data_IF_713761762910
#
_entry.id   IF_713761762910
#
_cell.length_a   1.000
_cell.length_b   1.000
_cell.length_c   1.000
_cell.angle_alpha   90.00
_cell.angle_beta   90.00
_cell.angle_gamma   90.00
#
_symmetry.space_group_name_H-M   'P 1'
#
loop_
_entity.id
_entity.type
_entity.pdbx_description
1 polymer ?
#
# COMPACT_ATOMS: atom_id res chain seq x y z
N UNK A 1 8.85 -20.64 11.17
CA UNK A 1 8.36 -20.59 9.60
C UNK A 1 9.41 -20.73 8.75
N UNK A 2 8.65 -20.75 7.64
CA UNK A 2 9.44 -21.64 6.34
C UNK A 2 8.78 -20.17 4.84
N UNK A 3 9.48 -19.65 4.51
CA UNK A 3 9.06 -18.86 3.04
C UNK A 3 9.64 -19.14 1.74
N UNK A 4 8.90 -19.10 0.83
CA UNK A 4 8.86 -19.80 -0.22
C UNK A 4 8.82 -18.49 -1.08
N UNK A 5 9.30 -17.39 -1.94
CA UNK A 5 9.57 -16.31 -2.14
C UNK A 5 10.41 -16.12 -3.30
N UNK A 6 10.27 -14.67 -3.91
CA UNK A 6 11.39 -14.51 -5.40
C UNK A 6 12.80 -13.72 -4.66
N UNK A 7 13.68 -13.61 -5.25
CA UNK A 7 14.58 -12.34 -5.02
C UNK A 7 14.15 -11.24 -4.93
N UNK A 8 14.70 -10.45 -4.71
CA UNK A 8 14.49 -8.84 -4.50
C UNK A 8 14.34 -8.34 -5.96
N UNK A 9 13.28 -7.71 -6.67
CA UNK A 9 13.46 -7.32 -8.03
C UNK A 9 12.55 -6.09 -8.26
N UNK A 10 11.73 -5.80 -6.88
CA UNK A 10 10.98 -4.28 -7.04
C UNK A 10 11.32 -3.27 -6.15
N UNK A 11 11.27 -2.03 -6.50
CA UNK A 11 10.93 -1.55 -8.22
C UNK A 11 11.47 -1.50 -9.08
N UNK A 12 12.85 -1.76 -9.42
CA UNK A 12 13.58 -1.44 -10.20
C UNK A 12 13.38 -2.26 -11.56
N UNK A 13 12.68 -3.29 -11.10
CA UNK A 13 11.98 -4.22 -12.11
C UNK A 13 13.54 -4.72 -12.37
N UNK A 14 15.00 -5.08 -11.85
CA UNK A 14 16.13 -5.17 -11.76
C UNK A 14 16.21 -6.62 -10.50
N UNK A 15 16.69 -7.84 -10.76
CA UNK A 15 17.04 -8.63 -9.66
C UNK A 15 18.33 -7.72 -8.43
N UNK A 16 17.84 -8.23 -7.20
CA UNK A 16 18.73 -7.11 -6.66
C UNK A 16 20.14 -7.75 -6.30
N UNK A 17 21.71 -7.09 -5.61
CA UNK A 17 22.85 -7.54 -5.91
C UNK A 17 22.73 -8.90 -4.63
N UNK A 18 23.83 -9.70 -5.17
CA UNK A 18 23.74 -11.35 -4.56
C UNK A 18 22.43 -12.00 -4.39
N UNK A 19 21.86 -11.55 -5.11
CA UNK A 19 20.68 -12.72 -6.04
C UNK A 19 20.61 -12.97 -7.44
N UNK A 20 19.82 -14.18 -8.17
CA UNK A 20 20.02 -15.13 -8.90
C UNK A 20 18.65 -15.33 -9.71
N UNK A 21 17.96 -14.12 -10.68
CA UNK A 21 17.03 -14.61 -11.53
C UNK A 21 16.97 -16.29 -12.06
N UNK A 22 18.28 -16.97 -11.54
CA UNK A 22 18.13 -18.32 -12.44
C UNK A 22 18.28 -19.34 -11.46
N UNK A 23 18.79 -18.92 -10.11
CA UNK A 23 19.44 -20.49 -9.33
C UNK A 23 18.49 -19.79 -8.11
N UNK A 24 17.88 -21.07 -7.42
CA UNK A 24 17.58 -21.18 -6.48
C UNK A 24 18.85 -20.96 -5.12
N UNK A 25 18.32 -20.15 -4.08
CA UNK A 25 18.83 -19.57 -2.91
C UNK A 25 18.31 -20.12 -1.61
N UNK A 26 19.01 -20.75 -0.63
CA UNK A 26 18.10 -20.40 0.89
C UNK A 26 18.58 -19.81 1.74
N UNK A 27 18.16 -19.26 2.39
CA UNK A 27 18.80 -18.29 3.89
C UNK A 27 18.17 -18.90 4.83
N UNK A 28 19.10 -19.23 5.87
CA UNK A 28 18.50 -19.61 7.39
C UNK A 28 18.92 -18.08 8.36
N UNK A 29 17.66 -18.24 8.91
CA UNK A 29 17.91 -17.00 9.93
C UNK A 29 16.50 -17.03 10.71
N UNK A 30 15.69 -16.30 11.17
CA UNK A 30 14.27 -16.46 12.51
C UNK A 30 13.23 -17.34 11.36
N UNK A 31 13.67 -17.28 10.07
CA UNK A 31 13.06 -18.26 8.95
C UNK A 31 13.71 -18.61 8.05
N UNK A 32 13.49 -20.22 7.31
CA UNK A 32 13.84 -20.25 6.07
C UNK A 32 13.25 -19.89 4.95
N UNK A 33 14.43 -19.27 4.08
CA UNK A 33 13.77 -19.11 3.31
C UNK A 33 14.05 -19.30 1.78
N UNK A 34 13.33 -19.74 0.91
CA UNK A 34 13.57 -20.08 -0.44
C UNK A 34 13.44 -19.11 -1.56
N UNK A 35 14.75 -18.30 -2.01
CA UNK A 35 14.54 -17.45 -2.99
C UNK A 35 14.60 -17.99 -4.36
N UNK A 36 13.16 -18.22 -4.87
CA UNK A 36 13.38 -18.94 -5.59
C UNK A 36 13.18 -18.06 -7.61
N UNK A 37 14.23 -18.77 -8.28
CA UNK A 37 14.12 -18.13 -9.55
C UNK A 37 13.00 -17.34 -10.79
N UNK A 38 13.19 -16.36 -11.28
CA UNK A 38 11.98 -15.82 -11.69
C UNK A 38 12.03 -15.37 -13.25
N UNK A 39 11.61 -15.43 -14.26
CA UNK A 39 11.68 -14.40 -15.04
C UNK A 39 11.55 -12.85 -14.72
N UNK A 40 12.46 -11.62 -14.82
CA UNK A 40 12.44 -9.94 -14.86
C UNK A 40 12.34 -10.03 -15.73
N UNK A 41 11.70 -8.84 -16.42
CA UNK A 41 11.16 -8.29 -17.84
C UNK A 41 12.04 -6.54 -17.10
N UNK A 42 12.86 -6.43 -17.85
CA UNK A 42 13.62 -4.68 -18.07
C UNK A 42 12.55 -3.97 -18.05
N UNK A 43 11.42 -4.22 -19.16
CA UNK A 43 10.53 -2.81 -19.35
C UNK A 43 9.01 -4.55 -19.33
N UNK A 44 8.19 -3.92 -18.20
CA UNK A 44 7.13 -5.24 -18.28
C UNK A 44 5.98 -3.94 -19.00
N UNK A 45 5.52 -5.33 -19.76
CA UNK A 45 4.42 -5.30 -20.56
C UNK A 45 2.98 -6.50 -19.85
N UNK A 46 2.04 -6.56 -20.24
CA UNK A 46 1.23 -7.61 -20.08
C UNK A 46 0.94 -8.52 -19.73
N UNK A 47 1.65 -9.42 -21.20
CA UNK A 47 2.53 -10.57 -21.40
C UNK A 47 3.45 -10.98 -20.62
N UNK A 48 4.75 -9.87 -20.74
CA UNK A 48 6.17 -10.17 -19.87
C UNK A 48 5.32 -10.57 -18.38
N UNK A 49 4.66 -9.43 -17.47
CA UNK A 49 3.95 -9.78 -16.56
C UNK A 49 3.18 -11.04 -15.94
N UNK A 50 2.45 -11.73 -16.93
CA UNK A 50 1.75 -13.10 -16.87
C UNK A 50 2.91 -13.77 -17.10
N UNK A 51 4.00 -13.77 -17.87
CA UNK A 51 5.55 -14.72 -17.75
C UNK A 51 6.50 -14.59 -16.79
N UNK A 52 6.43 -13.53 -15.78
CA UNK A 52 6.55 -13.37 -15.20
C UNK A 52 6.57 -13.76 -13.43
N UNK A 53 5.15 -13.59 -13.46
CA UNK A 53 4.21 -14.73 -12.50
C UNK A 53 3.99 -15.85 -12.81
N UNK A 54 3.90 -16.65 -13.70
CA UNK A 54 3.92 -17.98 -14.54
C UNK A 54 5.22 -18.71 -14.18
N UNK A 55 6.28 -17.78 -14.34
CA UNK A 55 7.81 -18.72 -13.97
C UNK A 55 7.72 -18.72 -12.84
N UNK A 56 7.41 -17.94 -11.79
CA UNK A 56 7.62 -18.12 -10.21
C UNK A 56 6.64 -19.26 -9.92
N UNK A 57 5.22 -19.39 -10.07
CA UNK A 57 4.77 -20.31 -9.98
C UNK A 57 5.25 -21.45 -10.27
N UNK A 58 5.81 -21.50 -11.55
CA UNK A 58 6.62 -22.87 -11.96
C UNK A 58 8.12 -23.68 -10.97
N UNK A 59 8.70 -22.47 -10.72
CA UNK A 59 9.55 -22.62 -10.03
C UNK A 59 9.49 -22.71 -8.58
N UNK A 60 8.56 -21.92 -7.73
CA UNK A 60 8.48 -21.86 -6.72
C UNK A 60 7.44 -23.28 -6.21
N UNK A 61 7.20 -24.00 -7.05
CA UNK A 61 6.53 -25.05 -6.59
C UNK A 61 6.94 -26.48 -6.53
N UNK A 62 8.12 -26.72 -6.88
CA UNK A 62 9.69 -27.67 -6.01
C UNK A 62 9.92 -27.39 -4.82
N UNK A 63 10.57 -26.30 -4.26
CA UNK A 63 10.35 -26.18 -3.02
C UNK A 63 9.22 -26.06 -2.03
N UNK A 64 8.36 -25.78 -2.58
CA UNK A 64 6.94 -25.83 -2.24
C UNK A 64 6.38 -27.47 -2.05
N UNK A 65 6.62 -28.03 -2.86
CA UNK A 65 6.55 -29.46 -2.83
C UNK A 65 7.51 -30.36 -1.45
N UNK A 66 8.44 -29.89 -1.74
CA UNK A 66 9.63 -30.11 -0.63
C UNK A 66 9.09 -30.28 0.65
N UNK A 67 8.27 -29.45 1.05
CA UNK A 67 7.58 -29.06 2.59
C UNK A 67 6.81 -29.80 2.91
N UNK A 68 6.47 -31.04 2.10
CA UNK A 68 5.50 -32.04 2.17
C UNK A 68 5.66 -32.97 3.84
N UNK A 69 7.60 -33.15 3.71
CA UNK A 69 7.96 -33.71 4.51
C UNK A 69 8.17 -33.14 6.15
N UNK A 70 7.84 -31.89 5.87
CA UNK A 70 7.68 -30.72 7.50
C UNK A 70 6.24 -30.74 7.62
N UNK A 71 5.33 -31.25 7.10
CA UNK A 71 4.02 -31.26 7.35
C UNK A 71 3.23 -30.18 8.07
N UNK A 72 3.51 -28.74 7.29
CA UNK A 72 2.49 -27.46 7.50
C UNK A 72 1.54 -27.34 8.25
N UNK A 73 1.15 -26.84 9.24
CA UNK A 73 -0.11 -26.98 9.76
C UNK A 73 -0.87 -25.77 8.76
N UNK A 74 -0.54 -24.67 8.70
CA UNK A 74 -1.04 -23.41 7.81
C UNK A 74 -0.18 -23.34 6.56
N UNK A 75 -0.47 -23.07 5.63
CA UNK A 75 -0.15 -22.84 4.42
C UNK A 75 -0.82 -20.78 4.14
N UNK A 76 0.45 -20.26 3.90
CA UNK A 76 -0.09 -18.92 3.69
C UNK A 76 0.19 -18.58 2.24
N UNK A 77 -0.80 -18.36 1.42
CA UNK A 77 -0.52 -17.77 -0.43
C UNK A 77 -0.93 -16.47 -0.16
N UNK A 78 0.09 -15.62 -0.55
CA UNK A 78 0.18 -13.93 -0.93
C UNK A 78 -0.40 -13.78 -2.42
N UNK A 79 -1.31 -12.91 -2.54
CA UNK A 79 -1.48 -12.46 -3.90
C UNK A 79 -0.55 -10.85 -4.29
N UNK A 80 -0.09 -10.93 -5.01
CA UNK A 80 -0.14 -11.36 -6.38
C UNK A 80 0.81 -12.38 -6.85
N UNK A 81 0.21 -13.10 -6.76
CA UNK A 81 0.83 -14.95 -7.25
C UNK A 81 -0.75 -15.62 -7.48
N UNK A 82 -1.34 -14.92 -7.83
CA UNK A 82 -2.62 -16.35 -7.65
C UNK A 82 -2.00 -17.67 -8.45
N UNK A 83 -1.26 -17.40 -9.49
CA UNK A 83 -0.64 -19.07 -10.11
C UNK A 83 -0.04 -19.65 -9.11
N UNK A 84 0.47 -19.48 -8.18
CA UNK A 84 0.25 -20.13 -6.77
C UNK A 84 -0.10 -21.42 -6.20
N UNK A 85 -1.38 -20.86 -6.11
CA UNK A 85 -2.67 -21.04 -5.45
C UNK A 85 -3.09 -22.83 -5.69
N UNK A 86 -2.70 -23.87 -7.07
CA UNK A 86 -2.72 -25.17 -7.40
C UNK A 86 -1.88 -26.00 -6.72
N UNK A 87 -0.60 -24.97 -6.73
CA UNK A 87 0.50 -25.68 -6.07
C UNK A 87 0.30 -26.17 -4.82
N UNK A 88 -0.45 -24.62 -3.75
CA UNK A 88 -0.63 -24.42 -2.46
C UNK A 88 -1.61 -25.44 -1.91
N UNK A 89 -2.62 -25.51 -2.81
CA UNK A 89 -3.61 -26.64 -2.33
C UNK A 89 -3.55 -28.02 -2.46
N UNK A 90 -2.73 -28.29 -3.69
CA UNK A 90 -1.97 -29.64 -3.70
C UNK A 90 -0.87 -30.11 -2.28
N UNK A 91 -0.07 -28.72 -2.03
CA UNK A 91 0.37 -29.61 -0.44
C UNK A 91 -0.40 -29.11 0.51
N UNK A 92 -1.45 -28.82 0.36
CA UNK A 92 -2.63 -28.52 2.02
C UNK A 92 -2.73 -30.29 1.14
N UNK A 93 -3.69 -30.56 0.56
CA UNK A 93 -3.70 -32.03 0.51
C UNK A 93 -2.81 -32.75 1.02
N UNK A 94 -1.67 -33.08 0.70
CA UNK A 94 -0.51 -34.00 0.87
C UNK A 94 -0.09 -33.72 2.47
N UNK A 95 -0.83 -32.60 2.91
CA UNK A 95 -0.31 -32.50 4.22
C UNK A 95 -1.65 -32.42 5.29
N UNK A 96 -2.46 -32.08 5.05
CA UNK A 96 -3.30 -31.87 6.08
C UNK A 96 -3.85 -30.24 6.30
N UNK A 97 -2.68 -29.77 5.89
CA UNK A 97 -3.13 -28.03 6.39
C UNK A 97 -4.23 -27.47 5.85
N UNK A 98 -4.83 -26.81 6.43
CA UNK A 98 -5.43 -25.54 5.93
C UNK A 98 -4.83 -24.05 5.17
N UNK A 99 -5.45 -24.20 4.16
CA UNK A 99 -5.10 -22.99 3.79
C UNK A 99 -5.89 -21.18 3.83
N UNK A 100 -5.02 -20.41 3.86
CA UNK A 100 -5.06 -18.57 3.91
C UNK A 100 -4.56 -18.23 2.44
N UNK A 101 -5.29 -17.66 1.34
CA UNK A 101 -5.06 -17.15 0.77
C UNK A 101 -5.14 -15.38 1.09
N UNK A 102 -3.70 -14.60 1.02
CA UNK A 102 -3.93 -12.97 1.42
C UNK A 102 -3.86 -12.09 0.16
N UNK A 103 -4.94 -11.69 0.02
CA UNK A 103 -5.23 -10.54 -1.48
C UNK A 103 -4.45 -9.46 -1.08
N UNK A 104 -3.62 -8.93 -1.48
CA UNK A 104 -3.46 -7.42 -1.41
C UNK A 104 -3.65 -6.70 -2.51
N UNK A 105 -4.20 -7.12 -3.74
CA UNK A 105 -4.70 -6.68 -4.84
C UNK A 105 -5.53 -7.85 -5.92
N UNK A 106 -7.00 -7.19 -5.90
CA UNK A 106 -7.74 -8.02 -7.42
C UNK A 106 -6.69 -8.08 -8.63
N UNK A 107 -5.79 -9.15 -8.95
CA UNK A 107 -5.17 -9.33 -10.16
C UNK A 107 -5.55 -9.42 -11.59
N UNK A 108 -7.19 -9.76 -11.20
CA UNK A 108 -7.91 -10.14 -12.47
C UNK A 108 -8.89 -8.92 -12.70
N UNK A 109 -9.19 -8.71 -11.50
CA UNK A 109 -10.23 -7.37 -11.60
C UNK A 109 -8.88 -6.08 -12.00
N UNK A 110 -7.98 -5.41 -11.94
CA UNK A 110 -6.36 -4.71 -12.27
C UNK A 110 -6.41 -4.92 -13.56
N UNK A 111 -6.29 -6.29 -13.98
CA UNK A 111 -6.44 -6.30 -15.68
C UNK A 111 -7.16 -6.17 -16.72
N UNK A 112 -8.81 -5.97 -16.08
CA UNK A 112 -9.80 -6.38 -16.78
C UNK A 112 -10.00 -4.37 -16.88
N UNK A 113 -9.72 -4.06 -15.89
CA UNK A 113 -10.05 -2.40 -15.58
C UNK A 113 -8.68 -1.88 -16.30
N UNK A 114 -8.20 -2.13 -16.74
CA UNK A 114 -6.78 -1.98 -17.96
C UNK A 114 -6.96 -2.62 -19.53
N UNK A 115 -8.36 -2.93 -19.49
CA UNK A 115 -8.62 -3.40 -20.96
C UNK A 115 -7.47 -4.44 -21.73
N UNK A 116 -6.89 -5.05 -20.79
CA UNK A 116 -5.84 -5.84 -20.83
C UNK A 116 -6.39 -7.35 -21.62
N UNK A 117 -7.29 -7.70 -21.08
CA UNK A 117 -8.69 -8.91 -21.60
C UNK A 117 -8.65 -8.91 -22.99
N UNK A 118 -8.57 -8.08 -23.86
CA UNK A 118 -9.38 -7.76 -24.96
C UNK A 118 -10.92 -6.77 -25.27
N UNK A 119 -11.22 -6.03 -26.20
CA UNK A 119 -12.45 -4.85 -25.92
C UNK A 119 -13.92 -5.81 -25.33
N UNK A 120 -13.68 -5.63 -24.28
CA UNK A 120 -14.82 -5.94 -23.45
C UNK A 120 -14.80 -7.20 -22.84
N UNK A 121 -15.71 -7.04 -21.42
CA UNK A 121 -15.64 -7.98 -20.46
C UNK A 121 -16.48 -9.28 -20.33
N UNK A 122 -16.74 -9.44 -21.82
CA UNK A 122 -17.29 -10.49 -22.58
C UNK A 122 -16.07 -11.82 -23.12
N UNK A 123 -14.79 -11.36 -23.35
CA UNK A 123 -13.16 -11.81 -24.03
C UNK A 123 -13.57 -13.71 -23.17
N UNK A 124 -13.01 -14.44 -24.13
CA UNK A 124 -12.98 -15.52 -23.51
C UNK A 124 -11.95 -15.69 -22.28
N UNK A 125 -10.22 -14.61 -22.69
CA UNK A 125 -9.76 -14.93 -22.12
C UNK A 125 -10.33 -13.85 -20.27
N UNK A 126 -10.75 -13.14 -20.42
CA UNK A 126 -11.62 -12.56 -19.51
C UNK A 126 -12.38 -13.88 -18.80
N UNK A 127 -12.96 -14.70 -19.14
CA UNK A 127 -13.90 -15.71 -18.82
C UNK A 127 -13.58 -16.79 -18.09
N UNK A 128 -12.02 -17.10 -18.60
CA UNK A 128 -11.14 -18.05 -17.96
C UNK A 128 -10.46 -17.41 -16.87
N UNK A 129 -9.65 -16.17 -17.18
CA UNK A 129 -9.06 -15.26 -15.38
C UNK A 129 -9.85 -15.08 -14.70
N UNK A 130 -11.49 -14.72 -15.11
CA UNK A 130 -11.96 -14.91 -13.69
C UNK A 130 -13.02 -16.10 -12.92
N UNK A 131 -12.92 -17.13 -13.95
CA UNK A 131 -13.25 -18.41 -13.46
C UNK A 131 -12.06 -19.06 -12.77
N UNK A 132 -10.59 -18.57 -13.30
CA UNK A 132 -9.35 -19.18 -12.66
C UNK A 132 -9.35 -18.15 -10.89
N UNK A 133 -9.61 -17.09 -10.78
CA UNK A 133 -9.75 -16.68 -9.87
C UNK A 133 -10.64 -17.21 -9.16
N UNK A 134 -11.94 -17.21 -9.22
CA UNK A 134 -12.67 -17.72 -8.52
C UNK A 134 -12.58 -19.36 -8.30
N UNK A 135 -11.83 -20.04 -8.82
CA UNK A 135 -11.55 -21.63 -8.38
C UNK A 135 -10.34 -20.99 -7.23
N UNK A 136 -9.31 -20.12 -7.48
CA UNK A 136 -8.66 -19.61 -6.30
C UNK A 136 -9.39 -19.70 -5.25
N UNK A 137 -10.37 -18.75 -5.12
CA UNK A 137 -10.86 -18.29 -3.71
C UNK A 137 -11.42 -19.06 -3.36
N UNK A 138 -12.65 -19.69 -3.90
CA UNK A 138 -13.90 -20.76 -3.35
C UNK A 138 -12.97 -22.01 -2.57
N UNK A 139 -11.35 -22.76 -3.03
CA UNK A 139 -11.11 -23.55 -2.86
C UNK A 139 -9.68 -23.25 -1.98
N UNK A 140 -9.63 -22.38 -1.09
CA UNK A 140 -9.16 -21.89 0.11
C UNK A 140 -9.68 -22.02 1.48
N UNK A 141 -9.47 -22.17 2.34
CA UNK A 141 -10.25 -22.47 3.84
C UNK A 141 -10.48 -21.40 4.11
N UNK A 142 -9.66 -19.91 3.99
CA UNK A 142 -9.80 -19.01 4.41
C UNK A 142 -9.31 -17.59 2.98
N UNK A 143 -10.23 -16.81 3.25
CA UNK A 143 -9.68 -15.56 2.00
C UNK A 143 -8.94 -14.34 3.37
N UNK A 144 -8.40 -13.93 3.31
CA UNK A 144 -7.72 -12.64 3.87
C UNK A 144 -7.61 -11.47 3.02
N UNK A 145 -7.32 -10.45 3.45
CA UNK A 145 -7.42 -8.87 3.04
C UNK A 145 -7.39 -8.16 3.56
N UNK A 146 -6.94 -6.75 2.90
CA UNK A 146 -6.33 -5.52 3.76
C UNK A 146 -7.48 -4.61 4.04
N UNK A 147 -8.80 -4.40 3.04
CA UNK A 147 -9.45 -3.09 3.54
C UNK A 147 -10.62 -3.70 3.35
N UNK A 148 -11.90 -3.35 4.45
CA UNK A 148 -13.44 -3.26 4.28
C UNK A 148 -13.53 -4.00 3.33
N UNK A 149 -13.50 -2.90 2.12
CA UNK A 149 -14.12 -2.76 0.32
C UNK A 149 -13.88 -4.54 -0.07
N UNK A 150 -12.33 -4.57 -0.03
CA UNK A 150 -11.86 -5.93 -0.27
C UNK A 150 -12.52 -7.00 0.13
N UNK A 151 -12.83 -7.07 1.33
CA UNK A 151 -13.79 -8.26 2.11
C UNK A 151 -15.36 -8.16 1.25
N UNK A 152 -15.82 -7.42 1.36
CA UNK A 152 -17.06 -7.45 0.85
C UNK A 152 -16.82 -7.82 -0.84
N UNK A 153 -15.63 -7.47 -1.41
CA UNK A 153 -15.41 -7.99 -2.73
C UNK A 153 -15.25 -9.67 -3.41
N UNK A 154 -14.58 -10.11 -2.19
CA UNK A 154 -14.49 -11.52 -1.40
C UNK A 154 -15.67 -11.76 -1.84
N UNK A 155 -16.48 -11.76 -0.92
CA UNK A 155 -18.19 -12.46 -0.70
C UNK A 155 -18.75 -11.99 -2.01
N UNK A 156 -18.56 -11.06 -2.52
CA UNK A 156 -19.40 -10.92 -3.86
C UNK A 156 -18.53 -11.50 -5.06
N UNK A 157 -17.27 -11.90 -4.99
CA UNK A 157 -17.09 -13.14 -5.60
C UNK A 157 -17.70 -14.44 -5.20
N UNK A 158 -18.33 -14.50 -4.12
CA UNK A 158 -18.72 -15.66 -3.44
C UNK A 158 -17.99 -16.68 -2.43
N UNK A 159 -17.13 -16.38 -2.26
CA UNK A 159 -16.19 -16.45 -0.74
C UNK A 159 -17.47 -16.39 0.15
N UNK A 160 -17.49 -17.46 1.54
CA UNK A 160 -18.62 -17.63 2.68
C UNK A 160 -18.04 -16.45 3.44
N UNK A 161 -19.01 -15.29 3.84
CA UNK A 161 -18.56 -14.53 5.06
C UNK A 161 -17.73 -14.84 6.00
N UNK A 162 -18.06 -15.69 6.86
CA UNK A 162 -17.13 -16.44 7.89
C UNK A 162 -15.75 -17.07 7.51
N UNK A 163 -15.06 -17.14 6.10
CA UNK A 163 -14.03 -17.70 5.56
C UNK A 163 -13.47 -16.32 5.47
N UNK A 164 -14.34 -14.64 5.24
CA UNK A 164 -13.15 -13.93 5.17
C UNK A 164 -12.77 -13.45 5.91
N UNK A 165 -11.38 -12.80 6.67
CA UNK A 165 -10.28 -12.39 7.28
C UNK A 165 -10.44 -11.07 7.34
N UNK A 166 -10.30 -10.37 7.73
CA UNK A 166 -9.71 -8.78 7.70
C UNK A 166 -8.14 -8.64 8.70
N UNK A 167 -6.99 -8.23 7.48
CA UNK A 167 -5.63 -8.30 7.54
C UNK A 167 -5.28 -7.30 7.39
N UNK A 168 -5.05 -6.04 7.87
CA UNK A 168 -5.30 -5.17 7.10
C UNK A 168 -3.30 -4.69 7.44
N UNK A 169 -2.51 -3.82 6.61
CA UNK A 169 -1.53 -3.11 6.33
C UNK A 169 -1.65 -2.66 7.95
N UNK A 170 -0.13 -2.84 8.63
CA UNK A 170 0.00 -2.35 9.78
C UNK A 170 0.95 -0.95 9.86
N UNK A 171 1.12 -0.53 11.10
CA UNK A 171 2.28 0.06 11.48
C UNK A 171 2.89 0.08 12.66
N UNK A 172 4.35 0.23 12.68
CA UNK A 172 4.84 -0.30 13.69
C UNK A 172 4.74 1.37 14.72
N UNK A 173 3.66 1.10 15.52
CA UNK A 173 2.78 2.15 16.42
C UNK A 173 4.26 2.84 17.39
N UNK A 174 5.13 1.80 17.91
CA UNK A 174 5.84 1.46 19.17
C UNK A 174 7.12 3.36 18.70
N UNK A 175 7.10 3.11 17.04
CA UNK A 175 8.32 4.08 16.21
C UNK A 175 7.71 5.52 16.94
N UNK A 176 6.48 5.96 16.71
CA UNK A 176 5.36 7.52 16.61
C UNK A 176 5.69 7.51 18.26
N UNK A 177 5.94 6.60 19.25
CA UNK A 177 5.58 7.11 20.60
C UNK A 177 6.01 7.92 21.14
N UNK A 178 7.47 8.30 21.16
CA UNK A 178 8.79 9.12 21.28
C UNK A 178 9.60 9.58 20.54
N UNK A 179 9.25 10.67 19.47
CA UNK A 179 9.50 11.81 18.91
C UNK A 179 10.23 12.52 19.46
N UNK A 180 11.26 12.89 20.06
CA UNK A 180 12.19 13.82 20.36
C UNK A 180 11.86 15.34 19.52
N UNK A 181 11.71 16.51 19.67
CA UNK A 181 11.59 17.73 18.81
C UNK A 181 12.76 18.06 18.50
N UNK A 182 13.75 17.95 19.43
CA UNK A 182 15.47 17.78 18.77
C UNK A 182 15.28 17.16 17.42
N UNK A 183 15.09 16.18 17.59
CA UNK A 183 14.85 15.15 16.04
C UNK A 183 14.11 15.57 15.33
N UNK A 184 13.44 16.59 15.66
CA UNK A 184 11.99 17.24 13.77
C UNK A 184 12.99 18.62 14.07
N UNK A 185 13.23 19.52 14.63
CA UNK A 185 14.31 20.58 14.43
C UNK A 185 15.43 20.06 13.60
N UNK A 186 15.56 19.36 14.04
CA UNK A 186 17.25 19.03 13.26
C UNK A 186 16.84 18.82 11.59
N UNK A 187 16.21 17.80 11.46
CA UNK A 187 15.32 17.27 10.18
C UNK A 187 14.87 18.53 9.76
N UNK A 188 13.86 19.50 10.20
CA UNK A 188 13.90 20.54 9.49
C UNK A 188 14.95 21.44 8.85
N UNK A 189 15.67 21.77 10.19
CA UNK A 189 17.05 22.80 9.21
C UNK A 189 17.85 21.74 8.56
N UNK A 190 17.71 20.50 8.38
CA UNK A 190 18.62 19.52 7.28
C UNK A 190 18.05 20.13 6.34
N UNK A 191 16.42 20.01 5.69
CA UNK A 191 15.80 20.47 4.94
C UNK A 191 16.12 21.99 4.78
N UNK A 192 16.30 22.71 5.10
CA UNK A 192 15.88 24.10 5.25
C UNK A 192 14.96 24.75 5.07
N UNK A 193 13.66 24.20 5.91
CA UNK A 193 12.62 24.29 6.17
C UNK A 193 12.21 25.58 7.07
N UNK A 194 11.61 27.04 6.73
CA UNK A 194 11.50 27.77 7.59
C UNK A 194 10.97 27.63 8.91
N UNK A 195 11.35 28.36 10.12
CA UNK A 195 10.64 27.85 11.38
C UNK A 195 8.79 28.33 11.37
N UNK A 196 8.83 29.90 11.04
CA UNK A 196 7.69 30.91 10.76
C UNK A 196 6.64 30.03 9.61
N UNK A 197 6.79 29.42 9.20
CA UNK A 197 6.22 28.87 8.15
C UNK A 197 5.51 27.44 8.79
N UNK A 198 4.11 26.90 8.49
CA UNK A 198 2.97 25.58 8.34
C UNK A 198 3.60 24.83 7.22
N UNK A 199 3.80 23.80 7.69
CA UNK A 199 4.48 22.69 6.72
C UNK A 199 3.12 21.55 6.00
N UNK A 200 2.70 21.70 5.03
CA UNK A 200 1.96 21.16 4.59
C UNK A 200 2.59 20.08 4.00
N UNK A 201 2.56 18.79 4.35
CA UNK A 201 3.97 17.47 3.84
C UNK A 201 2.98 16.42 2.96
N UNK A 202 3.40 16.45 1.89
CA UNK A 202 3.30 15.09 1.14
C UNK A 202 4.76 14.40 1.30
N UNK A 203 4.47 12.82 1.47
CA UNK A 203 5.68 12.13 1.63
C UNK A 203 5.25 10.85 0.83
N UNK A 204 5.77 10.33 -0.04
CA UNK A 204 5.56 9.10 -0.60
C UNK A 204 6.01 8.68 -2.41
N UNK A 205 5.04 8.45 -3.12
CA UNK A 205 5.89 7.98 -4.61
C UNK A 205 4.68 9.29 -5.47
N UNK A 206 5.78 9.54 -6.06
CA UNK A 206 5.23 11.38 -7.05
C UNK A 206 4.86 10.50 -8.49
N UNK A 207 4.03 9.67 -8.72
CA UNK A 207 3.51 8.88 -10.28
C UNK A 207 2.02 9.90 -10.13
N UNK A 208 1.30 9.07 -11.31
CA UNK A 208 0.30 9.95 -12.06
C UNK A 208 -1.21 9.73 -11.05
N UNK A 209 -1.44 8.31 -10.80
CA UNK A 209 -2.37 7.93 -10.16
C UNK A 209 -2.64 9.12 -8.61
N UNK A 210 -1.93 10.11 -8.16
CA UNK A 210 -1.76 10.83 -6.93
C UNK A 210 -2.49 12.37 -7.21
N UNK A 211 -2.09 12.41 -8.09
CA UNK A 211 -2.42 13.81 -8.90
C UNK A 211 -2.11 15.33 -8.32
N UNK A 212 -0.97 14.88 -8.14
CA UNK A 212 -0.05 15.83 -7.40
C UNK A 212 -0.59 17.48 -8.41
N UNK A 213 -0.40 17.87 -9.35
CA UNK A 213 -0.90 18.71 -10.05
C UNK A 213 -2.07 19.37 -9.33
N UNK A 214 -2.67 19.02 -8.96
CA UNK A 214 -3.75 19.83 -7.81
C UNK A 214 -3.54 20.73 -6.80
N UNK A 215 -2.13 19.67 -6.25
CA UNK A 215 -1.23 20.52 -5.40
C UNK A 215 -0.65 21.83 -5.80
N UNK A 216 0.06 21.66 -6.67
CA UNK A 216 0.58 22.53 -7.63
C UNK A 216 -0.25 23.79 -7.73
N UNK A 217 -1.32 23.76 -8.04
CA UNK A 217 -2.77 24.35 -8.25
C UNK A 217 -3.45 25.01 -6.55
N UNK A 218 -3.11 24.41 -5.80
CA UNK A 218 -3.71 24.81 -4.13
C UNK A 218 -2.51 25.23 -4.10
N UNK A 219 -1.01 24.86 -4.08
CA UNK A 219 0.29 25.75 -3.53
C UNK A 219 -0.25 27.27 -3.92
N UNK A 220 -0.20 27.33 -5.41
CA UNK A 220 -0.22 28.93 -6.14
C UNK A 220 -1.68 29.71 -5.46
N UNK A 221 -2.97 29.19 -5.04
CA UNK A 221 -3.66 29.61 -4.29
C UNK A 221 -3.66 30.24 -3.26
N UNK A 222 -2.31 29.75 -2.41
CA UNK A 222 -2.13 29.48 -1.20
C UNK A 222 -0.57 30.46 -0.82
N UNK A 223 -0.03 31.15 -1.95
CA UNK A 223 0.94 31.65 -2.23
C UNK A 223 1.74 32.81 -0.86
N UNK A 224 0.22 33.57 -0.68
CA UNK A 224 0.39 34.60 0.46
C UNK A 224 0.38 34.62 1.82
N UNK A 225 -0.13 33.01 1.93
CA UNK A 225 -0.22 32.36 3.95
C UNK A 225 1.29 31.92 4.03
N UNK A 226 1.54 32.09 5.22
CA UNK A 226 2.71 31.33 5.77
C UNK A 226 2.78 29.94 6.13
N UNK A 227 2.65 29.65 4.81
CA UNK A 227 2.57 27.70 4.40
C UNK A 227 3.87 27.40 3.83
N UNK A 228 4.48 26.46 3.56
CA UNK A 228 5.29 25.75 2.90
C UNK A 228 5.02 24.51 2.54
N UNK A 229 4.76 24.13 1.09
CA UNK A 229 4.23 22.33 0.24
C UNK A 229 5.95 22.29 0.50
N UNK A 230 5.80 21.05 1.74
CA UNK A 230 6.69 20.05 1.62
C UNK A 230 6.80 18.24 0.49
N UNK A 231 7.55 18.42 -0.60
CA UNK A 231 6.77 17.62 -1.49
C UNK A 231 8.07 16.55 -1.16
N UNK A 232 8.18 15.30 -0.47
CA UNK A 232 8.99 14.08 -0.20
C UNK A 232 8.61 13.32 -0.63
N UNK A 233 9.55 12.60 -1.71
CA UNK A 233 9.31 11.41 -2.18
C UNK A 233 10.43 11.23 -3.94
N UNK A 234 10.30 10.20 -4.78
CA UNK A 234 10.23 9.59 -5.96
C UNK A 234 9.17 9.41 -6.95
N UNK A 235 9.42 9.80 -8.04
CA UNK A 235 8.66 9.30 -8.77
C UNK A 235 9.16 9.90 -10.10
N UNK A 236 8.14 9.13 -11.47
CA UNK A 236 8.09 9.10 -12.61
C UNK A 236 7.57 10.80 -12.93
N UNK A 237 6.70 11.32 -12.17
CA UNK A 237 6.06 12.33 -12.19
C UNK A 237 7.01 13.75 -11.66
N UNK A 238 7.89 13.57 -10.58
CA UNK A 238 8.94 14.65 -9.86
C UNK A 238 9.35 15.22 -11.17
N UNK A 239 9.47 15.30 -11.89
CA UNK A 239 10.63 16.14 -12.97
C UNK A 239 9.39 17.35 -13.22
N UNK A 240 8.43 16.95 -13.87
CA UNK A 240 7.25 17.51 -14.66
C UNK A 240 6.76 18.24 -13.64
N UNK A 241 6.28 18.12 -12.21
CA UNK A 241 6.30 18.76 -11.44
C UNK A 241 6.82 20.07 -10.46
N UNK A 242 8.02 19.50 -10.62
CA UNK A 242 8.79 20.75 -10.34
C UNK A 242 9.19 21.95 -11.43
N UNK A 243 8.79 21.51 -12.93
CA UNK A 243 9.20 22.64 -13.57
C UNK A 243 7.62 23.31 -14.05
N UNK A 244 6.20 22.29 -13.27
CA UNK A 244 4.91 23.29 -13.27
C UNK A 244 5.32 24.02 -11.74
N UNK A 245 5.80 24.12 -10.93
CA UNK A 245 6.34 25.06 -9.72
C UNK A 245 6.87 25.95 -10.25
N UNK A 246 8.22 25.65 -11.07
CA UNK A 246 9.30 26.96 -11.45
C UNK A 246 8.51 27.94 -12.40
N UNK A 247 7.74 27.06 -13.28
CA UNK A 247 6.78 27.89 -14.08
C UNK A 247 6.19 28.95 -13.47
N UNK A 248 5.47 28.73 -12.53
CA UNK A 248 4.28 29.42 -11.76
C UNK A 248 5.28 30.06 -10.67
N UNK A 249 6.67 29.82 -10.24
CA UNK A 249 7.24 31.16 -9.49
C UNK A 249 6.67 30.99 -8.09
N UNK A 250 6.34 29.59 -7.79
CA UNK A 250 6.39 29.13 -6.21
C UNK A 250 6.86 29.09 -5.76
N UNK A 251 7.52 30.06 -4.33
CA UNK A 251 8.48 30.27 -3.34
C UNK A 251 7.52 29.55 -2.33
N UNK A 252 6.71 29.13 -2.18
CA UNK A 252 6.00 28.47 -1.12
C UNK A 252 6.05 26.47 -1.21
N UNK A 253 6.41 26.52 -1.96
CA UNK A 253 6.59 24.80 -2.30
C UNK A 253 7.98 24.52 -2.83
N UNK A 254 8.31 23.35 -1.90
CA UNK A 254 10.14 22.37 -1.98
C UNK A 254 9.85 21.12 -1.91
N UNK A 255 10.89 20.49 -3.10
CA UNK A 255 10.76 18.84 -3.53
C UNK A 255 12.06 18.55 -2.93
N UNK A 256 12.31 17.53 -1.81
CA UNK A 256 13.24 16.51 -1.50
C UNK A 256 13.07 15.28 -1.95
N UNK A 257 14.63 14.27 -1.74
CA UNK A 257 14.53 13.37 -1.73
C UNK A 257 13.50 12.31 -0.57
N UNK A 258 13.29 11.00 -1.24
CA UNK A 258 13.16 10.52 -0.32
C UNK A 258 14.16 10.00 0.93
N UNK A 259 13.41 10.65 2.19
CA UNK A 259 13.92 10.51 3.54
C UNK A 259 14.61 9.18 4.26
N UNK A 260 15.25 8.61 4.53
CA UNK A 260 15.32 7.43 5.40
C UNK A 260 14.23 7.02 6.47
N UNK A 261 14.19 5.51 6.27
CA UNK A 261 13.04 5.08 6.98
C UNK A 261 13.49 5.62 8.76
N UNK A 262 14.69 5.73 9.59
CA UNK A 262 14.84 6.22 10.78
C UNK A 262 14.38 7.62 10.91
N UNK A 263 14.35 8.37 9.84
CA UNK A 263 13.86 10.38 9.70
C UNK A 263 12.19 10.01 9.68
N UNK A 264 11.49 8.93 9.40
CA UNK A 264 10.20 8.75 8.58
C UNK A 264 9.18 9.49 10.04
N UNK A 265 9.76 9.30 11.65
CA UNK A 265 8.70 9.49 12.71
C UNK A 265 9.18 11.07 12.55
N UNK A 266 10.35 11.55 12.62
CA UNK A 266 10.44 13.21 12.79
C UNK A 266 9.56 13.89 12.08
N UNK A 267 9.83 13.36 10.58
CA UNK A 267 9.23 13.68 9.03
C UNK A 267 7.72 14.21 9.21
N UNK A 268 7.22 13.02 9.36
CA UNK A 268 5.18 12.72 9.72
C UNK A 268 5.28 13.79 11.14
N UNK A 269 5.66 14.10 12.45
CA UNK A 269 5.70 14.77 13.44
C UNK A 269 5.56 16.23 13.15
N UNK A 270 6.56 16.75 11.79
CA UNK A 270 7.10 17.60 11.23
C UNK A 270 5.91 18.73 10.87
N UNK A 271 4.93 17.60 10.16
CA UNK A 271 3.93 18.14 9.39
C UNK A 271 2.81 19.28 9.93
N UNK A 272 2.15 19.84 9.46
CA UNK A 272 0.99 20.63 10.17
C UNK A 272 0.15 20.04 9.71
N UNK A 273 -0.27 19.68 8.40
CA UNK A 273 -0.93 19.33 7.82
C UNK A 273 -0.12 18.09 6.91
N UNK A 274 -0.89 16.47 6.33
CA UNK A 274 -0.19 15.80 5.74
C UNK A 274 -1.41 15.65 4.37
N UNK A 275 -1.16 15.39 3.13
CA UNK A 275 -1.58 15.44 2.10
C UNK A 275 -1.65 13.90 1.38
N UNK A 276 -3.01 13.16 1.82
CA UNK A 276 -3.05 12.21 0.87
C UNK A 276 -3.88 12.08 -0.52
N UNK A 277 -3.10 12.63 -1.07
CA UNK A 277 -3.64 12.89 -2.50
C UNK A 277 -4.27 11.92 -3.69
N UNK A 278 -5.28 11.71 -4.46
CA UNK A 278 -5.29 10.43 -5.49
C UNK A 278 -6.76 11.11 -6.42
N UNK A 279 -6.22 10.99 -7.69
CA UNK A 279 -7.19 10.87 -8.71
C UNK A 279 -8.62 10.15 -8.68
N UNK A 280 -9.41 10.63 -8.99
CA UNK A 280 -10.71 9.69 -9.20
C UNK A 280 -10.76 8.51 -9.32
N UNK A 281 -11.50 7.38 -8.88
CA UNK A 281 -11.19 6.07 -9.36
C UNK A 281 -9.79 5.51 -8.78
N UNK A 282 -9.26 6.07 -8.26
CA UNK A 282 -7.95 5.60 -7.98
C UNK A 282 -7.69 4.88 -6.76
N UNK A 283 -8.39 5.32 -5.59
CA UNK A 283 -8.91 5.04 -3.92
C UNK A 283 -9.60 4.25 -3.94
N UNK A 284 -10.03 2.87 -4.50
CA UNK A 284 -11.61 2.82 -4.46
C UNK A 284 -11.74 1.47 -3.03
N UNK A 285 -10.31 1.15 -3.36
CA UNK A 285 -9.61 -0.62 -2.62
C UNK A 285 -9.21 -0.59 -1.38
N UNK A 286 -8.05 0.49 -0.68
CA UNK A 286 -7.11 0.18 -0.10
C UNK A 286 -6.72 1.64 0.67
N UNK A 287 -6.05 1.27 2.11
CA UNK A 287 -5.93 2.34 2.85
C UNK A 287 -4.57 2.71 2.21
N UNK A 288 -4.00 3.61 1.71
CA UNK A 288 -2.61 3.77 1.09
C UNK A 288 -1.38 3.70 2.41
N UNK A 289 -0.63 3.04 1.80
CA UNK A 289 0.08 2.79 3.39
C UNK A 289 1.14 3.74 4.14
N UNK A 290 1.36 5.17 3.49
CA UNK A 290 1.47 6.66 3.78
C UNK A 290 0.39 6.93 4.87
N UNK A 291 -1.01 6.21 4.67
CA UNK A 291 -1.87 7.22 5.98
C UNK A 291 -1.68 6.21 6.83
N UNK A 292 -1.29 5.01 7.08
CA UNK A 292 -1.23 4.30 8.44
C UNK A 292 0.04 5.13 9.20
N UNK A 293 0.79 5.28 8.96
CA UNK A 293 1.72 6.07 9.69
C UNK A 293 1.30 7.51 9.54
N UNK A 294 0.99 8.16 8.73
CA UNK A 294 0.54 9.32 9.25
C UNK A 294 -0.51 9.56 10.62
N UNK A 295 -1.40 8.64 10.66
CA UNK A 295 -2.59 7.94 11.67
C UNK A 295 -2.02 7.52 13.26
N UNK A 296 -0.72 6.82 12.84
CA UNK A 296 0.72 6.85 13.61
C UNK A 296 1.09 7.60 14.46
N UNK A 297 1.23 8.92 14.21
CA UNK A 297 1.70 9.62 14.18
C UNK A 297 0.83 10.71 15.18
N UNK A 298 -0.55 10.57 14.68
CA UNK A 298 -2.11 11.48 14.97
C UNK A 298 -1.17 12.78 14.76
N UNK A 299 -1.55 12.48 13.26
CA UNK A 299 -0.81 13.53 11.99
C UNK A 299 -2.50 14.32 11.67
N UNK A 300 -3.09 14.96 11.25
CA UNK A 300 -4.04 15.74 10.64
C UNK A 300 -3.67 15.59 9.09
N UNK A 301 -4.34 15.00 8.33
CA UNK A 301 -4.90 14.55 7.15
C UNK A 301 -5.43 15.25 6.23
N UNK A 302 -5.17 16.04 5.27
CA UNK A 302 -5.96 15.76 3.92
C UNK A 302 -5.79 14.93 3.00
N UNK A 303 -7.25 14.19 3.12
CA UNK A 303 -7.71 12.89 1.77
C UNK A 303 -8.71 13.09 0.90
N UNK A 304 -8.30 13.37 -0.56
CA UNK A 304 -9.03 13.61 -1.65
C UNK A 304 -9.18 11.49 -1.83
N UNK A 305 -11.03 11.85 -1.33
CA UNK A 305 -11.72 10.51 -1.43
C UNK A 305 -13.43 10.86 -2.05
N UNK A 306 -13.79 9.72 -2.48
CA UNK A 306 -15.05 9.82 -3.11
C UNK A 306 -16.04 8.92 -1.56
N UNK A 307 -16.87 9.32 -1.17
CA UNK A 307 -17.70 8.90 -0.14
C UNK A 307 -18.04 6.93 0.10
N UNK A 308 -18.10 6.81 -1.68
CA UNK A 308 -18.21 5.34 -1.17
C UNK A 308 -16.96 4.41 -1.07
N UNK A 309 -15.72 5.10 -1.46
CA UNK A 309 -14.44 4.49 -1.15
C UNK A 309 -14.09 4.31 -0.17
N UNK A 310 -12.84 2.51 0.75
CA UNK A 310 -12.76 2.44 1.45
C UNK A 310 -11.68 4.33 1.93
N UNK A 311 -11.52 4.87 1.61
CA UNK A 311 -10.99 6.09 2.59
C UNK A 311 -12.14 7.27 2.93
N UNK A 312 -13.39 6.64 1.90
CA UNK A 312 -14.50 8.02 2.43
C UNK A 312 -15.39 7.50 3.87
N UNK A 313 -15.64 5.87 3.57
CA UNK A 313 -15.81 5.34 4.50
C UNK A 313 -14.98 5.22 5.70
N UNK A 314 -13.78 5.20 5.62
CA UNK A 314 -13.04 5.38 7.36
C UNK A 314 -13.48 7.11 7.46
N UNK A 315 -13.43 8.34 6.76
CA UNK A 315 -13.64 9.06 6.98
C UNK A 315 -14.98 9.27 7.97
N UNK A 316 -16.08 8.96 7.19
CA UNK A 316 -17.30 8.93 7.89
C UNK A 316 -17.62 8.61 9.06
N UNK A 317 -17.13 6.84 9.07
CA UNK A 317 -16.96 5.82 10.31
C UNK A 317 -16.28 6.63 11.74
N UNK A 318 -15.28 7.07 11.19
CA UNK A 318 -14.47 7.89 12.14
C UNK A 318 -14.42 8.92 12.08
N UNK A 319 -15.57 10.59 12.41
CA UNK A 319 -15.25 11.84 12.56
C UNK A 319 -14.37 12.36 12.94
N UNK A 320 -13.72 13.03 12.60
CA UNK A 320 -12.34 13.67 12.98
C UNK A 320 -10.92 13.06 12.60
N UNK A 321 -11.37 11.78 12.29
CA UNK A 321 -9.96 11.42 11.82
C UNK A 321 -9.00 12.14 10.60
N UNK A 322 -9.49 12.37 9.44
CA UNK A 322 -9.44 13.20 8.83
C UNK A 322 -10.15 14.51 8.23
N UNK A 323 -9.71 15.06 7.12
CA UNK A 323 -10.26 15.90 6.43
C UNK A 323 -10.42 15.58 5.18
N UNK A 324 -11.41 14.61 5.01
CA UNK A 324 -11.87 14.25 3.76
C UNK A 324 -12.62 15.48 3.11
N UNK A 325 -12.21 15.12 1.29
CA UNK A 325 -12.11 16.28 0.55
C UNK A 325 -12.94 15.93 -0.81
N UNK A 326 -13.47 16.47 -1.92
CA UNK A 326 -13.62 15.58 -3.45
C UNK A 326 -12.33 15.81 -3.74
N UNK A 327 -11.75 15.00 -4.66
CA UNK A 327 -11.03 14.31 -5.75
C UNK A 327 -10.73 15.24 -6.67
N UNK A 328 -9.83 15.47 -7.31
CA UNK A 328 -9.76 16.90 -8.23
C UNK A 328 -10.25 17.92 -8.16
N UNK A 329 -10.93 18.55 -7.03
CA UNK A 329 -11.01 19.53 -6.89
C UNK A 329 -9.85 20.25 -6.13
N UNK A 330 -9.55 21.37 -6.64
CA UNK A 330 -8.50 22.71 -6.17
C UNK A 330 -9.14 22.92 -4.89
N UNK A 331 -10.29 24.16 -5.68
CA UNK A 331 -11.37 24.62 -4.15
C UNK A 331 -11.28 23.52 -2.96
N UNK A 332 -11.95 22.13 -3.15
CA UNK A 332 -12.09 21.83 -1.98
C UNK A 332 -10.57 21.04 -1.37
N UNK A 333 -9.76 21.10 -1.96
CA UNK A 333 -8.13 20.48 -1.49
C UNK A 333 -7.70 22.11 -0.72
N UNK A 334 -8.17 23.26 -1.16
CA UNK A 334 -7.39 24.23 -0.16
C UNK A 334 -8.48 25.07 1.04
N UNK A 335 -9.77 24.06 0.59
CA UNK A 335 -10.79 24.37 2.35
C UNK A 335 -10.02 23.41 2.67
N UNK A 336 -9.62 21.89 2.89
CA UNK A 336 -9.98 20.67 3.48
C UNK A 336 -8.27 21.54 3.99
N UNK A 337 -7.45 21.50 3.36
CA UNK A 337 -6.19 22.40 4.38
C UNK A 337 -6.00 23.18 5.15
N UNK A 338 -6.84 24.32 5.07
CA UNK A 338 -6.85 25.68 6.10
C UNK A 338 -7.79 25.11 7.26
N UNK A 339 -8.88 23.59 7.02
CA UNK A 339 -9.64 23.12 7.98
C UNK A 339 -8.67 22.55 8.89
N UNK A 340 -7.78 21.21 8.21
CA UNK A 340 -6.76 20.62 8.82
C UNK A 340 -5.64 21.54 9.79
N UNK A 341 -5.15 22.50 9.64
CA UNK A 341 -4.67 23.66 10.21
C UNK A 341 -5.48 23.96 11.33
N UNK A 342 -6.46 24.24 11.46
CA UNK A 342 -7.39 24.99 12.92
C UNK A 342 -7.55 23.79 13.44
N UNK A 343 -7.01 22.71 13.54
CA UNK A 343 -7.06 21.15 14.52
C UNK A 343 -6.25 21.45 14.82
N UNK A 344 -5.94 20.49 16.20
CA UNK A 344 -4.77 20.50 17.35
C UNK A 344 -4.21 19.89 16.87
N UNK A 345 -2.99 19.96 16.87
CA UNK A 345 -1.18 19.34 16.25
C UNK A 345 -1.57 18.34 16.40
N UNK A 346 -2.30 17.47 17.55
CA UNK A 346 -2.17 16.01 17.69
C UNK A 346 -3.32 15.65 17.53
N UNK A 347 -3.64 15.05 16.18
CA UNK A 347 -5.27 14.15 16.10
C UNK A 347 -5.22 12.85 17.07
N UNK A 348 -6.45 13.35 17.92
CA UNK A 348 -6.03 12.07 19.03
C UNK A 348 -7.22 10.60 18.80
N UNK A 349 -8.08 11.65 17.72
CA UNK A 349 -8.85 10.67 16.99
C UNK A 349 -8.25 9.57 16.12
N UNK A 350 -7.30 10.34 15.27
CA UNK A 350 -6.05 9.38 14.42
C UNK A 350 -5.23 8.27 15.19
N UNK A 351 -4.82 8.79 16.10
CA UNK A 351 -4.09 8.03 17.26
C UNK A 351 -4.41 7.05 17.31
N UNK A 352 -5.70 7.02 18.36
CA UNK A 352 -6.13 5.56 18.75
C UNK A 352 -6.78 4.97 18.17
N UNK A 353 -7.25 5.44 16.49
CA UNK A 353 -7.71 4.17 16.02
C UNK A 353 -6.22 3.26 15.38
N UNK A 354 -5.42 4.20 15.09
CA UNK A 354 -4.26 3.58 14.69
C UNK A 354 -3.98 2.50 15.57
N UNK A 355 -3.75 2.98 17.38
CA UNK A 355 -3.06 2.17 18.15
C UNK A 355 -4.19 0.83 17.91
N UNK A 356 -5.55 0.95 18.00
CA UNK A 356 -6.60 -0.22 18.24
C UNK A 356 -6.81 -0.65 16.92
N UNK A 357 -6.40 -0.33 16.17
CA UNK A 357 -6.80 -0.86 14.22
C UNK A 357 -5.07 -1.29 13.71
N UNK A 358 -4.21 -0.54 13.73
CA UNK A 358 -3.24 -0.65 12.81
C UNK A 358 -1.99 -0.97 13.36
N UNK A 359 -1.54 -1.09 15.06
CA UNK A 359 -0.86 -1.35 15.62
C UNK A 359 -0.24 -2.93 14.91
N UNK A 360 0.64 -3.17 14.72
CA UNK A 360 1.59 -4.03 14.24
C UNK A 360 1.08 -5.37 14.86
N UNK A 361 1.36 -5.68 16.43
CA UNK A 361 1.40 -6.81 17.26
C UNK A 361 -0.04 -7.27 17.58
N UNK A 362 -1.26 -6.18 16.94
CA UNK A 362 -2.65 -6.11 17.22
C UNK A 362 -2.56 -7.15 16.58
N UNK A 363 -2.66 -6.68 15.02
CA UNK A 363 -2.79 -7.14 14.02
C UNK A 363 -2.25 -8.38 13.29
N UNK A 364 -1.18 -8.60 14.00
CA UNK A 364 -0.45 -10.21 13.78
C UNK A 364 -1.47 -11.04 14.22
N UNK A 365 -1.75 -10.70 15.96
CA UNK A 365 -2.43 -11.41 16.70
C UNK A 365 -3.90 -11.77 16.56
N UNK A 366 -4.48 -10.94 16.48
CA UNK A 366 -6.00 -10.97 15.83
C UNK A 366 -5.92 -11.70 14.35
N UNK A 367 -4.89 -11.85 13.67
CA UNK A 367 -4.92 -12.72 12.43
C UNK A 367 -4.66 -14.33 12.50
N UNK A 368 -3.43 -14.10 13.44
CA UNK A 368 -3.10 -15.36 13.72
C UNK A 368 -4.55 -15.98 14.77
N UNK A 369 -5.26 -15.87 15.55
CA UNK A 369 -6.36 -16.44 16.04
C UNK A 369 -7.38 -16.33 14.70
N UNK A 370 -7.83 -16.03 14.25
CA UNK A 370 -8.83 -15.88 13.24
C UNK A 370 -8.59 -17.14 12.36
N UNK A 371 -6.92 -17.41 12.39
CA UNK A 371 -6.73 -18.25 11.32
C UNK A 371 -6.28 -19.76 12.00
N UNK A 372 -7.11 -19.82 13.49
CA UNK A 372 -6.54 -21.10 14.29
C UNK A 372 -8.06 -21.51 14.48
N UNK A 373 -8.88 -20.80 14.25
CA UNK A 373 -10.28 -21.08 14.33
C UNK A 373 -11.26 -22.15 13.16
#
# INVERSE_FOLDING_TARGET
>A
MRVITAPPYYPQWQVGENYSAWRYKREEGAATVWRCPLYVPKQPSTLKRLLHLGSFAVSSFFPLMAQRRWKPDRIIGVVPTLFCTPGMRLLAKLSGARTVLHIQDYEVDAMLGLGLAGKGKGGKVAQLATAFERSGLHNVDNVSTISRSMMNKAIEKGVAAENVIFFPNWSEIARFQHIADADVDALRNQLGLPDNKKIILYSGNIGEKQGLENVIEAADRLRDEPLIFAIVGQGGGKARLEKMAQQRGLRNMQFFPLQSYDALPALLKMGDCHLVVQKRGAADAVLPSKLTNILAVGGNAVITAEAHTELGQLCETFPGIAVCVEPESVEALVAGIRQALLLPKHNTVAREYAERTLDKENVLRQFINDIRG
#
